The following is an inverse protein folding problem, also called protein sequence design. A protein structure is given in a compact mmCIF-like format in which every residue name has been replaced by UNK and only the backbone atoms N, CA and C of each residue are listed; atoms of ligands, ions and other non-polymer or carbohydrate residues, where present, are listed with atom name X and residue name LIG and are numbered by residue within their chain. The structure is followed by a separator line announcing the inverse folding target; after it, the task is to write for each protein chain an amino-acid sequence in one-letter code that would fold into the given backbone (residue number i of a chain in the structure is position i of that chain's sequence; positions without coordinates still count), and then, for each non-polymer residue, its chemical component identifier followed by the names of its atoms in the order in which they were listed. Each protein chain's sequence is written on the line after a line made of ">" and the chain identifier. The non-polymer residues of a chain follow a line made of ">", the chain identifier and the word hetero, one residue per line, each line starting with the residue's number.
data_IF_678241171510
#
_entry.id   IF_678241171510
#
_cell.length_a   1.000
_cell.length_b   1.000
_cell.length_c   1.000
_cell.angle_alpha   90.00
_cell.angle_beta   90.00
_cell.angle_gamma   90.00
#
_symmetry.space_group_name_H-M   'P 1'
#
loop_
_entity.id
_entity.type
_entity.pdbx_description
1 polymer ?
#
# COMPACT_ATOMS: atom_id res chain seq x y z
N UNK A 1 1.25 21.32 -4.84
CA UNK A 1 1.28 19.77 -5.34
C UNK A 1 1.15 18.94 -3.64
N UNK A 2 0.49 18.44 -3.38
CA UNK A 2 -0.04 17.35 -1.95
C UNK A 2 1.06 16.67 -1.52
N UNK A 3 1.45 17.01 -0.42
CA UNK A 3 2.72 16.25 -0.06
C UNK A 3 2.25 14.62 0.73
N UNK A 4 1.08 14.35 0.58
CA UNK A 4 0.53 13.34 0.56
C UNK A 4 -0.59 12.74 -0.96
N UNK A 5 -0.82 11.64 -0.48
CA UNK A 5 -1.55 10.46 -1.49
C UNK A 5 -2.56 9.77 -0.64
N UNK A 6 -3.68 9.20 -1.46
CA UNK A 6 -4.12 8.15 -0.98
C UNK A 6 -3.13 6.47 -0.62
N UNK A 7 -3.94 5.80 -0.01
CA UNK A 7 -2.81 4.40 0.07
C UNK A 7 -4.18 3.22 0.96
N UNK A 8 -4.06 2.05 0.79
CA UNK A 8 -3.92 0.83 1.59
C UNK A 8 -2.84 0.87 1.84
N UNK A 9 -3.15 0.47 3.51
CA UNK A 9 -1.99 0.25 4.77
C UNK A 9 -2.17 -0.31 5.58
N UNK A 10 -1.45 -1.44 5.82
CA UNK A 10 -1.54 -2.38 7.51
C UNK A 10 -0.80 -1.94 8.63
N UNK A 11 -0.71 -1.76 9.03
CA UNK A 11 -0.18 -0.79 10.44
C UNK A 11 -0.33 -2.72 11.66
N UNK A 12 -1.36 -3.36 11.70
CA UNK A 12 -1.33 -4.47 12.35
C UNK A 12 -1.47 -6.06 11.20
N UNK A 13 -1.10 -7.00 11.62
CA UNK A 13 -1.73 -8.16 10.97
C UNK A 13 -2.99 -8.47 11.58
N UNK A 14 -3.81 -9.13 10.67
CA UNK A 14 -5.60 -9.48 11.22
C UNK A 14 -6.42 -9.97 9.71
N UNK A 15 -7.58 -10.13 9.95
CA UNK A 15 -8.61 -10.02 8.83
C UNK A 15 -8.45 -9.11 8.44
N UNK A 16 -9.37 -8.92 6.92
CA UNK A 16 -9.71 -7.72 5.85
C UNK A 16 -9.94 -6.11 6.93
N UNK A 17 -9.79 -6.22 8.27
CA UNK A 17 -10.34 -5.30 8.89
C UNK A 17 -8.95 -4.29 9.21
N UNK A 18 -7.69 -4.69 8.91
CA UNK A 18 -6.56 -4.24 8.94
C UNK A 18 -5.88 -3.60 7.84
N UNK A 19 -6.90 -3.18 6.96
CA UNK A 19 -6.40 -2.68 6.02
C UNK A 19 -6.80 -1.21 5.70
N UNK A 20 -6.36 -0.18 5.93
CA UNK A 20 -6.70 1.19 6.75
C UNK A 20 -6.79 1.80 5.18
N UNK A 21 -6.95 2.39 4.60
CA UNK A 21 -7.46 3.79 3.71
C UNK A 21 -6.97 5.15 4.18
N UNK A 22 -5.75 5.34 3.86
CA UNK A 22 -5.91 6.85 4.68
C UNK A 22 -4.88 7.49 3.78
N UNK A 23 -4.50 8.81 4.08
CA UNK A 23 -3.86 10.04 3.58
C UNK A 23 -2.16 8.90 4.15
N UNK A 24 -1.22 9.12 3.32
CA UNK A 24 0.51 8.66 3.36
C UNK A 24 1.02 9.72 2.76
N UNK A 25 2.46 9.78 2.90
CA UNK A 25 3.56 10.32 2.56
C UNK A 25 3.63 10.30 0.71
N UNK A 26 3.47 11.35 -0.15
CA UNK A 26 4.00 11.42 -1.42
C UNK A 26 5.22 10.53 -1.85
N UNK A 27 5.87 9.55 -2.33
CA UNK A 27 7.01 9.16 -2.56
C UNK A 27 7.61 10.26 -3.64
N UNK A 28 8.99 10.66 -3.38
CA UNK A 28 9.76 10.92 -4.37
C UNK A 28 10.85 10.37 -5.10
N UNK A 29 10.69 10.61 -6.25
CA UNK A 29 11.29 9.42 -7.37
C UNK A 29 12.69 9.39 -7.30
N UNK A 30 13.73 9.03 -7.40
CA UNK A 30 15.03 8.50 -7.19
C UNK A 30 15.80 9.10 -9.07
N UNK A 31 16.82 9.27 -8.70
CA UNK A 31 17.53 9.38 -9.82
C UNK A 31 17.60 7.68 -10.81
N UNK A 32 16.82 7.44 -12.12
CA UNK A 32 16.52 6.35 -12.58
C UNK A 32 15.17 5.75 -12.28
N UNK A 33 14.33 6.42 -11.63
CA UNK A 33 13.08 5.57 -11.12
C UNK A 33 12.05 6.51 -11.42
N UNK A 34 10.23 6.28 -11.69
CA UNK A 34 9.59 6.89 -11.87
C UNK A 34 8.51 6.85 -11.08
N UNK A 35 7.69 8.30 -11.08
CA UNK A 35 6.79 7.92 -10.00
C UNK A 35 4.97 7.76 -10.41
N UNK A 36 4.74 6.86 -10.29
CA UNK A 36 3.35 6.40 -11.24
C UNK A 36 2.34 6.37 -10.36
N UNK A 37 1.17 7.40 -11.61
CA UNK A 37 0.26 7.47 -10.83
C UNK A 37 -1.07 6.56 -10.63
N UNK A 38 -1.30 5.11 -9.98
CA UNK A 38 -1.94 4.45 -10.55
C UNK A 38 -3.38 4.66 -10.20
N UNK A 39 -4.07 4.15 -11.12
CA UNK A 39 -5.33 4.29 -11.55
C UNK A 39 -6.52 2.78 -11.28
N UNK A 40 -5.40 2.08 -11.24
CA UNK A 40 -6.54 0.70 -10.67
C UNK A 40 -4.86 -0.28 -10.51
N UNK A 41 -5.46 -1.02 -9.03
CA UNK A 41 -4.15 -2.38 -8.71
C UNK A 41 -5.16 -3.33 -8.23
N UNK A 42 -4.63 -4.75 -8.53
CA UNK A 42 -5.07 -5.79 -8.48
C UNK A 42 -5.33 -6.24 -7.23
N UNK A 43 -5.93 -7.52 -6.52
CA UNK A 43 -5.49 -7.46 -5.32
C UNK A 43 -4.70 -9.71 -6.80
N UNK A 44 -3.85 -9.79 -5.16
CA UNK A 44 -2.97 -10.86 -5.48
C UNK A 44 -3.10 -11.73 -4.07
N UNK A 45 -3.16 -13.53 -4.23
CA UNK A 45 -2.91 -13.89 -3.10
C UNK A 45 -2.04 -13.69 -1.66
N UNK A 46 -0.58 -13.00 -2.49
CA UNK A 46 0.12 -12.81 -1.75
C UNK A 46 0.03 -11.79 -0.89
N UNK A 47 -1.17 -10.73 -1.15
CA UNK A 47 -1.25 -9.86 -0.20
C UNK A 47 -2.50 -9.93 0.66
N UNK A 48 -2.97 -11.37 0.32
CA UNK A 48 -3.87 -11.98 1.59
C UNK A 48 -2.75 -12.27 2.40
N UNK A 49 -1.72 -13.23 2.17
CA UNK A 49 -0.74 -14.03 3.16
C UNK A 49 0.35 -12.78 3.55
N UNK A 50 0.27 -11.50 3.29
CA UNK A 50 0.94 -10.53 4.05
C UNK A 50 0.25 -9.95 5.19
N UNK A 51 -1.23 -9.84 4.42
CA UNK A 51 -1.64 -8.94 5.99
C UNK A 51 -2.53 -9.78 7.04
N UNK A 52 -2.27 -11.24 6.88
CA UNK A 52 -2.94 -12.14 7.83
C UNK A 52 -1.37 -12.72 8.71
N UNK A 53 -0.71 -11.89 8.77
CA UNK A 53 0.94 -11.78 9.02
C UNK A 53 2.14 -13.07 8.52
N UNK A 54 1.70 -13.38 7.41
CA UNK A 54 2.95 -14.82 7.05
C UNK A 54 3.40 -15.85 8.19
N UNK A 55 2.59 -16.42 8.36
CA UNK A 55 2.97 -17.76 9.25
C UNK A 55 3.34 -18.83 7.89
N UNK A 56 4.37 -18.89 8.04
CA UNK A 56 5.39 -20.18 8.05
C UNK A 56 4.87 -21.24 7.70
#
# INVERSE_FOLDING_TARGET
>A
MTDSMKAVRIHEFGGPEALCYEDAPRPVAQAGEVLIRVHAASLNPHDLYLRDGYRA
#
